data_IF_362502682062
#
_entry.id   IF_362502682062
#
_cell.length_a   1.000
_cell.length_b   1.000
_cell.length_c   1.000
_cell.angle_alpha   90.00
_cell.angle_beta   90.00
_cell.angle_gamma   90.00
#
_symmetry.space_group_name_H-M   'P 1'
#
loop_
_entity.id
_entity.type
_entity.pdbx_description
1 polymer ?
#
# COMPACT_ATOMS: atom_id res chain seq x y z
N UNK A 1 76.65 13.51 -22.17
CA UNK A 1 75.29 14.15 -22.19
C UNK A 1 75.86 15.10 -21.26
N UNK A 2 75.44 16.42 -21.59
CA UNK A 2 76.24 17.61 -20.70
C UNK A 2 74.42 17.80 -19.65
N UNK A 3 75.01 18.44 -18.30
CA UNK A 3 74.17 18.33 -17.39
C UNK A 3 72.67 19.37 -18.18
N UNK A 4 72.93 20.31 -18.81
CA UNK A 4 71.83 21.38 -19.44
C UNK A 4 71.44 20.35 -20.31
N UNK A 5 71.53 19.26 -21.00
CA UNK A 5 70.68 18.06 -22.22
C UNK A 5 69.49 17.71 -21.36
N UNK A 6 70.11 17.08 -19.96
CA UNK A 6 69.12 16.04 -19.31
C UNK A 6 68.24 17.35 -18.69
N UNK A 7 68.58 17.97 -17.87
CA UNK A 7 67.60 19.65 -17.50
C UNK A 7 66.51 19.76 -18.40
N UNK A 8 66.95 20.41 -19.98
CA UNK A 8 66.08 19.99 -20.75
C UNK A 8 65.29 19.11 -21.21
N UNK A 9 65.60 18.01 -20.83
CA UNK A 9 64.86 16.68 -21.33
C UNK A 9 63.53 16.33 -20.34
N UNK A 10 63.52 16.91 -19.43
CA UNK A 10 63.37 16.55 -17.71
C UNK A 10 61.68 17.60 -18.05
N UNK A 11 62.61 19.37 -18.52
CA UNK A 11 61.34 20.14 -18.40
C UNK A 11 60.28 19.48 -19.60
N UNK A 12 60.89 19.27 -20.97
CA UNK A 12 60.05 18.67 -21.83
C UNK A 12 58.93 17.78 -21.43
N UNK A 13 59.57 16.47 -20.49
CA UNK A 13 58.53 15.17 -20.12
C UNK A 13 58.15 15.83 -19.12
N UNK A 14 58.08 16.92 -18.34
CA UNK A 14 57.42 17.60 -16.94
C UNK A 14 55.78 18.20 -17.75
N UNK A 15 56.08 19.12 -19.16
CA UNK A 15 55.60 20.08 -19.59
C UNK A 15 54.81 18.73 -20.29
N UNK A 16 55.21 17.61 -21.03
CA UNK A 16 54.52 16.71 -21.64
C UNK A 16 53.86 16.16 -21.12
N UNK A 17 53.57 15.84 -19.46
CA UNK A 17 52.39 15.56 -18.55
C UNK A 17 51.93 16.01 -18.44
N UNK A 18 52.20 17.94 -17.93
CA UNK A 18 50.83 18.32 -17.72
C UNK A 18 49.95 18.76 -18.69
N UNK A 19 50.55 18.83 -20.03
CA UNK A 19 49.59 18.46 -20.74
C UNK A 19 48.85 17.26 -20.92
N UNK A 20 49.24 16.00 -20.92
CA UNK A 20 48.37 15.11 -20.63
C UNK A 20 47.26 14.64 -19.51
N UNK A 21 47.86 15.13 -18.40
CA UNK A 21 46.87 15.22 -17.35
C UNK A 21 45.84 16.57 -17.70
N UNK A 22 45.71 17.35 -18.13
CA UNK A 22 45.44 18.47 -18.28
C UNK A 22 44.27 18.03 -19.15
N UNK A 23 44.45 17.21 -20.32
CA UNK A 23 43.68 16.75 -21.71
C UNK A 23 42.64 15.87 -20.96
N UNK A 24 42.97 14.85 -19.91
CA UNK A 24 42.98 14.21 -19.38
C UNK A 24 41.51 14.48 -18.64
N UNK A 25 41.43 15.89 -17.80
CA UNK A 25 40.90 16.11 -16.24
C UNK A 25 39.82 17.07 -17.14
N UNK A 26 40.10 17.74 -17.95
CA UNK A 26 39.21 18.39 -18.70
C UNK A 26 37.43 18.06 -19.43
N UNK A 27 37.68 16.45 -20.09
CA UNK A 27 36.38 15.67 -20.46
C UNK A 27 35.86 15.48 -18.86
N UNK A 28 36.43 14.86 -17.48
CA UNK A 28 35.54 15.15 -16.31
C UNK A 28 34.89 16.67 -16.14
N UNK A 29 35.37 17.64 -16.19
CA UNK A 29 34.74 18.58 -15.32
C UNK A 29 33.81 19.36 -16.35
N UNK A 30 33.98 19.24 -17.70
CA UNK A 30 32.97 19.32 -18.67
C UNK A 30 32.21 18.65 -18.26
N UNK A 31 32.17 17.26 -18.53
CA UNK A 31 30.76 16.05 -18.01
C UNK A 31 30.27 16.62 -16.32
N UNK A 32 30.95 17.07 -15.63
CA UNK A 32 30.40 17.43 -14.23
C UNK A 32 29.55 18.55 -14.52
N UNK A 33 30.59 19.20 -14.96
CA UNK A 33 29.25 21.08 -15.45
C UNK A 33 27.96 20.33 -16.13
N UNK A 34 28.15 19.58 -17.45
CA UNK A 34 27.41 19.30 -18.55
C UNK A 34 25.93 18.47 -17.09
N UNK A 35 26.54 17.83 -16.29
CA UNK A 35 25.68 16.84 -15.45
C UNK A 35 24.91 18.04 -14.42
N UNK A 36 25.78 19.16 -13.86
CA UNK A 36 24.94 20.05 -12.93
C UNK A 36 24.15 20.69 -13.82
N UNK A 37 24.55 21.39 -14.68
CA UNK A 37 23.22 21.95 -15.64
C UNK A 37 22.05 21.31 -15.92
N UNK A 38 22.28 19.91 -16.18
CA UNK A 38 20.68 18.82 -16.58
C UNK A 38 20.17 18.80 -15.50
N UNK A 39 20.76 18.66 -14.01
CA UNK A 39 20.22 18.52 -12.64
C UNK A 39 19.39 20.06 -12.39
N UNK A 40 20.31 20.85 -12.53
CA UNK A 40 19.32 22.33 -12.07
C UNK A 40 18.12 22.27 -13.15
N UNK A 41 18.18 21.77 -14.33
CA UNK A 41 17.20 22.07 -15.57
C UNK A 41 16.04 21.23 -15.14
N UNK A 42 16.17 19.54 -14.42
CA UNK A 42 15.16 18.95 -14.06
C UNK A 42 14.63 19.37 -12.81
N UNK A 43 15.41 19.77 -11.76
CA UNK A 43 14.89 21.09 -10.54
C UNK A 43 13.73 21.68 -10.96
N UNK A 44 13.97 23.03 -11.66
CA UNK A 44 13.26 23.66 -11.97
C UNK A 44 11.86 23.31 -13.16
N UNK A 45 12.07 22.26 -14.04
CA UNK A 45 10.89 21.46 -14.46
C UNK A 45 9.83 20.84 -13.49
N UNK A 46 10.20 20.03 -12.20
CA UNK A 46 9.49 19.73 -11.09
C UNK A 46 9.40 20.62 -10.56
N UNK A 47 9.94 21.80 -10.01
CA UNK A 47 9.33 22.75 -8.86
C UNK A 47 8.19 23.56 -9.80
N UNK A 48 8.24 23.79 -11.16
CA UNK A 48 7.37 24.12 -12.01
C UNK A 48 5.95 23.37 -12.16
N UNK A 49 6.52 22.08 -12.25
CA UNK A 49 5.34 20.99 -12.35
C UNK A 49 4.64 20.92 -10.67
N UNK A 50 5.39 21.20 -10.25
CA UNK A 50 4.55 21.04 -8.86
C UNK A 50 3.68 21.80 -8.69
N UNK A 51 3.82 22.88 -8.77
CA UNK A 51 3.27 24.47 -8.42
C UNK A 51 2.03 24.50 -9.32
N UNK A 52 1.89 24.23 -10.72
CA UNK A 52 0.59 24.05 -11.07
C UNK A 52 -0.15 22.50 -10.69
N UNK A 53 0.36 21.54 -10.30
CA UNK A 53 -0.28 20.91 -9.37
C UNK A 53 -1.07 21.25 -8.14
N UNK A 54 -0.54 22.01 -7.32
CA UNK A 54 -0.72 22.41 -6.52
C UNK A 54 -1.54 23.54 -6.66
N UNK A 55 -1.68 24.44 -7.96
CA UNK A 55 -2.72 25.60 -8.34
C UNK A 55 -4.23 24.49 -8.73
N UNK A 56 -3.42 23.33 -9.31
CA UNK A 56 -5.31 22.69 -9.85
C UNK A 56 -5.73 21.99 -8.44
N UNK A 57 -5.11 21.80 -7.73
CA UNK A 57 -5.48 21.03 -6.33
C UNK A 57 -6.31 22.11 -5.77
N UNK A 58 -6.05 23.35 -5.33
CA UNK A 58 -6.61 25.07 -4.69
C UNK A 58 -8.00 25.02 -5.93
N UNK A 59 -7.79 25.16 -7.19
CA UNK A 59 -9.11 24.81 -8.07
C UNK A 59 -10.04 23.59 -7.47
N UNK A 60 -9.99 22.73 -7.26
CA UNK A 60 -10.51 21.39 -7.27
C UNK A 60 -11.06 21.64 -6.20
N UNK A 61 -10.54 22.22 -4.83
CA UNK A 61 -11.33 22.27 -3.84
C UNK A 61 -11.91 23.30 -3.92
N UNK A 62 -12.21 24.20 -4.53
CA UNK A 62 -13.17 25.61 -4.53
C UNK A 62 -14.21 24.71 -5.53
N UNK A 63 -13.86 24.06 -6.48
CA UNK A 63 -15.40 23.60 -7.12
C UNK A 63 -15.87 22.63 -6.10
N UNK A 64 -15.39 21.79 -5.70
CA UNK A 64 -15.89 20.37 -4.56
C UNK A 64 -16.40 21.64 -3.61
N UNK A 65 -16.23 22.65 -3.33
CA UNK A 65 -16.64 23.71 -2.22
C UNK A 65 -18.25 24.38 -2.88
N UNK A 66 -17.48 24.22 -3.92
CA UNK A 66 -19.20 24.79 -4.96
C UNK A 66 -20.00 23.76 -5.04
N UNK A 67 -19.97 22.73 -4.96
CA UNK A 67 -20.97 21.43 -5.67
C UNK A 67 -21.24 21.29 -4.28
N UNK A 68 -20.81 21.32 -2.87
CA UNK A 68 -20.98 20.73 -1.78
C UNK A 68 -22.44 21.86 -1.29
N UNK A 69 -22.02 23.28 -1.45
CA UNK A 69 -22.51 24.53 -1.52
C UNK A 69 -24.27 24.31 -2.39
N UNK A 70 -23.64 23.78 -3.23
CA UNK A 70 -25.39 23.58 -4.81
C UNK A 70 -26.27 22.29 -4.25
N UNK A 71 -25.51 21.45 -3.60
CA UNK A 71 -26.14 20.41 -3.17
C UNK A 71 -27.04 20.45 -1.76
N UNK A 72 -26.51 21.42 -0.89
CA UNK A 72 -27.34 21.39 0.60
C UNK A 72 -28.42 22.63 0.12
N UNK A 73 -27.75 23.51 -0.90
CA UNK A 73 -29.21 24.20 -1.06
C UNK A 73 -30.60 23.75 -1.85
N UNK A 74 -30.04 22.91 -3.22
CA UNK A 74 -30.86 21.82 -3.57
C UNK A 74 -31.88 20.75 -2.24
N UNK A 75 -31.12 20.27 -1.19
CA UNK A 75 -31.75 19.08 -0.64
C UNK A 75 -32.86 20.34 -0.19
N UNK A 76 -32.41 21.77 0.58
CA UNK A 76 -32.88 22.71 1.60
C UNK A 76 -34.60 23.17 0.77
N UNK A 77 -34.13 23.32 -1.01
CA UNK A 77 -35.33 23.22 -1.67
C UNK A 77 -36.55 22.14 -1.90
N UNK A 78 -35.96 20.85 -1.92
CA UNK A 78 -36.60 19.89 -1.90
C UNK A 78 -37.76 19.35 -0.69
N UNK A 79 -37.07 20.08 0.64
CA UNK A 79 -37.75 20.39 1.98
C UNK A 79 -38.42 21.28 1.97
N UNK A 80 -38.44 22.05 1.52
CA UNK A 80 -39.28 23.01 0.97
C UNK A 80 -40.72 22.60 0.81
N UNK A 81 -40.33 21.97 -0.61
CA UNK A 81 -41.58 21.39 -1.69
C UNK A 81 -42.47 20.72 -1.15
N UNK A 82 -41.77 19.84 -0.12
CA UNK A 82 -41.92 18.69 0.63
C UNK A 82 -42.92 18.83 1.92
N UNK A 83 -42.44 20.22 2.44
CA UNK A 83 -43.28 20.61 3.55
C UNK A 83 -44.73 21.29 2.96
N UNK A 84 -44.36 22.25 1.75
CA UNK A 84 -45.46 22.81 1.01
C UNK A 84 -46.67 22.30 0.35
N UNK A 85 -45.97 20.69 -0.09
CA UNK A 85 -47.09 19.62 -0.40
C UNK A 85 -47.85 18.86 0.38
N UNK A 86 -47.38 18.85 1.74
CA UNK A 86 -47.97 18.27 3.07
C UNK A 86 -49.19 19.32 3.82
N UNK A 87 -48.29 20.65 3.91
CA UNK A 87 -49.94 21.75 3.78
C UNK A 87 -50.67 21.51 2.77
N UNK A 88 -50.08 21.78 1.57
CA UNK A 88 -51.91 21.82 0.47
C UNK A 88 -52.77 20.75 0.55
N UNK A 89 -52.04 19.38 0.84
CA UNK A 89 -52.80 17.95 0.95
C UNK A 89 -53.99 17.80 2.60
N UNK A 90 -53.52 18.55 3.26
CA UNK A 90 -54.03 19.17 4.57
C UNK A 90 -54.92 20.55 4.22
N UNK A 91 -54.96 21.12 3.24
CA UNK A 91 -55.58 22.21 3.11
C UNK A 91 -56.80 21.96 2.24
N UNK A 92 -56.12 20.21 1.29
CA UNK A 92 -57.50 20.17 0.58
C UNK A 92 -58.49 19.28 1.23
N UNK A 93 -60.17 19.55 0.66
CA UNK A 93 -61.42 19.30 1.29
C UNK A 93 -61.35 17.67 1.10
N UNK A 94 -61.49 16.80 2.18
CA UNK A 94 -61.80 15.67 2.20
C UNK A 94 -63.11 15.20 1.05
N UNK A 95 -62.70 14.45 0.14
CA UNK A 95 -63.84 13.98 -0.62
C UNK A 95 -65.04 13.28 -0.13
N UNK A 96 -66.08 13.69 -0.20
CA UNK A 96 -67.37 13.13 0.90
C UNK A 96 -67.34 11.83 0.65
N UNK A 97 -68.02 11.05 1.34
CA UNK A 97 -67.46 9.13 2.30
C UNK A 97 -69.00 9.04 0.86
N UNK A 98 -68.23 8.06 0.08
CA UNK A 98 -69.06 7.52 -1.11
C UNK A 98 -69.79 6.04 -0.02
N UNK A 99 -70.99 6.53 0.38
CA UNK A 99 -71.97 5.15 0.56
C UNK A 99 -71.74 4.08 -0.61
N UNK A 100 -71.52 2.97 0.78
CA UNK A 100 -71.42 1.35 0.27
C UNK A 100 -72.45 0.99 -1.60
N UNK A 101 -71.76 0.48 -2.49
CA UNK A 101 -72.04 -0.73 -2.92
C UNK A 101 -71.20 -1.40 -3.83
N UNK A 102 -70.69 -3.01 -2.84
CA UNK A 102 -70.52 -4.12 -4.34
C UNK A 102 -71.22 -4.48 -5.29
N UNK A 103 -70.55 -4.46 -6.56
CA UNK A 103 -70.82 -5.96 -6.74
C UNK A 103 -69.18 -6.87 -7.52
N UNK A 104 -69.16 -8.00 -6.69
CA UNK A 104 -69.92 -8.96 -7.53
C UNK A 104 -68.79 -9.20 -8.92
N UNK A 105 -68.15 -10.13 -8.66
CA UNK A 105 -67.09 -10.95 -9.94
C UNK A 105 -68.02 -10.79 -11.12
N UNK A 106 -67.07 -10.51 -12.37
CA UNK A 106 -67.29 -10.95 -13.93
C UNK A 106 -65.90 -11.17 -14.62
N UNK A 107 -65.86 -12.46 -15.38
CA UNK A 107 -64.46 -13.39 -16.13
C UNK A 107 -64.62 -12.97 -17.37
N UNK A 108 -63.61 -12.59 -17.52
CA UNK A 108 -63.15 -12.76 -19.42
C UNK A 108 -63.14 -11.41 -20.14
N UNK A 109 -62.65 -11.82 -21.29
CA UNK A 109 -61.27 -12.42 -21.54
C UNK A 109 -60.15 -11.07 -22.30
N UNK A 110 -59.30 -12.06 -22.49
CA UNK A 110 -57.70 -11.46 -23.42
C UNK A 110 -58.07 -11.01 -25.10
N UNK A 111 -57.75 -9.76 -25.13
CA UNK A 111 -57.35 -9.85 -26.57
C UNK A 111 -56.07 -10.10 -26.88
N UNK A 112 -55.72 -11.20 -28.42
CA UNK A 112 -54.57 -11.53 -28.76
C UNK A 112 -54.18 -10.63 -29.69
N UNK A 113 -53.22 -10.00 -29.98
CA UNK A 113 -52.66 -9.30 -30.70
C UNK A 113 -51.47 -9.98 -31.24
N UNK A 114 -50.99 -10.90 -32.32
CA UNK A 114 -49.96 -11.04 -33.24
C UNK A 114 -48.96 -9.68 -33.54
N UNK A 115 -47.74 -9.62 -33.18
CA UNK A 115 -46.70 -10.08 -34.06
C UNK A 115 -46.24 -9.05 -34.95
N UNK A 116 -44.86 -8.71 -36.01
CA UNK A 116 -43.84 -9.20 -35.38
C UNK A 116 -42.78 -8.45 -34.91
N UNK A 117 -41.79 -8.61 -34.23
CA UNK A 117 -40.07 -8.94 -34.56
C UNK A 117 -39.57 -7.62 -35.00
N UNK A 118 -38.42 -6.87 -34.24
CA UNK A 118 -37.24 -6.55 -34.68
C UNK A 118 -36.18 -6.52 -33.26
N UNK A 119 -35.27 -6.80 -33.81
CA UNK A 119 -33.85 -6.89 -33.12
C UNK A 119 -33.19 -5.94 -32.14
N UNK A 120 -32.53 -6.20 -30.71
CA UNK A 120 -30.90 -6.05 -30.92
C UNK A 120 -30.86 -5.98 -29.31
N UNK A 121 -29.89 -6.73 -28.83
CA UNK A 121 -29.05 -6.91 -27.69
C UNK A 121 -29.10 -6.86 -26.34
N UNK A 122 -28.72 -7.20 -25.25
CA UNK A 122 -28.15 -7.45 -24.20
C UNK A 122 -27.60 -6.46 -23.52
N UNK A 123 -26.56 -6.34 -21.92
CA UNK A 123 -27.17 -7.04 -21.03
C UNK A 123 -27.26 -6.18 -19.85
N UNK A 124 -28.12 -7.38 -19.08
CA UNK A 124 -27.88 -7.24 -17.65
C UNK A 124 -26.87 -5.99 -16.62
N UNK A 125 -27.73 -5.38 -15.59
CA UNK A 125 -28.52 -5.55 -14.52
C UNK A 125 -28.86 -4.89 -13.44
N UNK A 126 -29.72 -5.21 -13.05
CA UNK A 126 -30.59 -4.42 -12.15
C UNK A 126 -30.66 -5.18 -10.53
N UNK A 127 -30.68 -4.32 -9.63
CA UNK A 127 -30.61 -4.97 -8.17
C UNK A 127 -30.62 -3.64 -7.55
N UNK A 128 -31.82 -2.72 -7.61
CA UNK A 128 -31.72 -1.69 -6.65
C UNK A 128 -32.45 -2.06 -5.43
N UNK A 129 -31.91 -1.65 -4.25
CA UNK A 129 -32.34 -1.84 -3.02
C UNK A 129 -32.21 -0.46 -1.88
N UNK A 130 -33.58 -0.26 -2.15
CA UNK A 130 -34.21 1.07 -1.56
C UNK A 130 -33.50 1.20 0.13
N UNK A 131 -33.67 2.61 0.91
CA UNK A 131 -33.53 2.62 2.19
C UNK A 131 -34.86 2.40 3.13
N UNK A 132 -34.54 1.53 4.48
CA UNK A 132 -35.47 0.96 4.94
C UNK A 132 -35.11 1.93 6.26
N UNK A 133 -36.10 2.54 6.99
CA UNK A 133 -36.45 3.31 8.42
C UNK A 133 -35.71 2.71 9.74
N UNK A 134 -35.18 3.32 10.99
CA UNK A 134 -34.65 2.76 11.91
C UNK A 134 -36.05 2.44 12.59
N UNK A 135 -35.67 1.22 13.28
CA UNK A 135 -36.64 0.34 14.52
C UNK A 135 -35.64 0.74 15.60
N UNK A 136 -35.52 1.16 16.43
CA UNK A 136 -35.37 0.50 17.62
C UNK A 136 -35.38 -0.71 18.10
N UNK A 137 -34.23 -1.56 18.47
CA UNK A 137 -34.14 -2.79 19.21
C UNK A 137 -33.56 -1.99 20.10
N UNK A 138 -34.12 -2.80 21.59
CA UNK A 138 -33.90 -2.61 22.50
C UNK A 138 -33.02 -3.68 22.61
N UNK A 139 -31.56 -3.80 22.91
CA UNK A 139 -30.47 -4.86 23.02
C UNK A 139 -31.02 -5.39 24.18
N UNK A 140 -31.20 -6.78 24.01
CA UNK A 140 -31.33 -7.83 25.70
C UNK A 140 -29.79 -7.75 26.03
N UNK A 141 -29.56 -7.32 27.23
CA UNK A 141 -28.03 -7.79 28.08
C UNK A 141 -28.23 -9.51 28.20
N UNK A 142 -27.67 -9.78 27.58
CA UNK A 142 -27.26 -11.29 28.46
C UNK A 142 -26.53 -12.44 27.01
N UNK A 143 -25.35 -12.26 27.12
CA UNK A 143 -23.95 -13.08 26.27
C UNK A 143 -22.64 -12.52 26.59
N UNK A 144 -22.03 -12.39 28.17
CA UNK A 144 -21.20 -14.15 28.48
C UNK A 144 -19.63 -13.72 28.14
N UNK A 145 -18.93 -13.89 29.28
CA UNK A 145 -17.39 -13.02 29.11
C UNK A 145 -16.57 -13.84 29.03
N UNK A 146 -17.07 -14.92 27.83
CA UNK A 146 -15.93 -16.50 27.44
C UNK A 146 -15.08 -15.31 26.13
N UNK A 147 -15.61 -14.83 25.23
CA UNK A 147 -14.12 -14.25 24.52
C UNK A 147 -13.04 -13.27 24.69
N UNK A 148 -13.01 -13.40 25.72
CA UNK A 148 -11.67 -12.52 26.24
C UNK A 148 -10.74 -13.34 26.65
N UNK A 149 -10.30 -14.58 27.25
CA UNK A 149 -9.71 -15.76 27.19
C UNK A 149 -8.74 -16.15 26.25
N UNK A 150 -9.15 -16.17 25.31
CA UNK A 150 -8.65 -16.49 23.62
C UNK A 150 -7.37 -15.51 23.19
N UNK A 151 -8.16 -14.27 22.98
CA UNK A 151 -7.01 -13.18 22.72
C UNK A 151 -5.99 -12.77 23.69
N UNK A 152 -6.35 -12.67 24.95
CA UNK A 152 -5.41 -12.53 25.84
C UNK A 152 -3.83 -13.93 25.73
N UNK A 153 -4.31 -14.81 25.37
CA UNK A 153 -3.89 -16.20 24.93
C UNK A 153 -3.05 -15.97 23.88
N UNK A 154 -3.65 -15.70 22.88
CA UNK A 154 -3.10 -15.42 21.53
C UNK A 154 -1.24 -14.14 21.65
N UNK A 155 -2.39 -13.20 22.58
CA UNK A 155 -1.63 -11.86 23.00
C UNK A 155 -0.20 -12.24 23.96
N UNK A 156 -0.40 -13.49 24.30
CA UNK A 156 0.48 -14.23 25.80
C UNK A 156 1.77 -14.87 25.05
N UNK A 157 1.11 -15.48 23.66
CA UNK A 157 1.77 -16.60 22.52
C UNK A 157 2.48 -15.94 22.14
N UNK A 158 1.77 -14.96 21.19
CA UNK A 158 2.71 -14.02 20.37
C UNK A 158 3.98 -13.51 21.05
N UNK A 159 3.54 -12.75 22.21
CA UNK A 159 4.93 -11.92 22.81
C UNK A 159 6.09 -12.94 23.62
N UNK A 160 5.38 -14.42 23.83
CA UNK A 160 6.13 -15.39 24.47
C UNK A 160 7.48 -15.57 23.07
N UNK A 161 6.41 -16.20 21.98
CA UNK A 161 7.67 -16.52 20.93
C UNK A 161 8.36 -15.13 20.05
N UNK A 162 7.82 -13.93 20.03
CA UNK A 162 8.54 -12.61 19.70
C UNK A 162 9.89 -12.45 20.90
N UNK A 163 9.95 -13.03 22.18
CA UNK A 163 11.04 -13.20 23.26
C UNK A 163 11.89 -14.19 22.95
N UNK A 164 11.50 -14.88 21.99
CA UNK A 164 12.20 -16.45 21.86
C UNK A 164 12.51 -17.37 23.20
N UNK A 165 11.16 -17.14 23.66
CA UNK A 165 10.52 -17.87 24.61
C UNK A 165 10.03 -18.90 24.00
N UNK A 166 10.17 -20.04 23.73
CA UNK A 166 9.64 -21.17 22.99
C UNK A 166 8.22 -21.24 24.18
N UNK A 167 6.70 -21.26 23.68
CA UNK A 167 5.62 -21.20 24.34
C UNK A 167 5.88 -23.29 24.78
N UNK A 168 5.70 -23.11 26.26
CA UNK A 168 6.32 -24.03 27.20
C UNK A 168 5.35 -24.94 27.07
N UNK A 169 5.31 -26.11 26.01
CA UNK A 169 4.52 -27.12 25.26
C UNK A 169 4.35 -27.57 27.10
N UNK A 170 3.75 -27.71 28.26
CA UNK A 170 3.73 -28.59 29.07
C UNK A 170 3.85 -29.92 29.15
N UNK A 171 5.12 -30.25 28.88
CA UNK A 171 5.36 -31.77 28.84
C UNK A 171 5.61 -32.95 30.07
N UNK A 172 5.37 -33.66 30.30
CA UNK A 172 5.01 -34.74 31.48
C UNK A 172 6.89 -35.06 30.80
N UNK A 173 7.69 -35.81 31.99
CA UNK A 173 8.96 -36.07 32.18
C UNK A 173 10.24 -36.62 30.88
N UNK A 174 11.03 -35.82 30.53
CA UNK A 174 12.10 -36.52 30.35
C UNK A 174 12.30 -37.88 29.60
N UNK A 175 13.12 -37.61 28.39
CA UNK A 175 14.16 -38.45 28.03
C UNK A 175 15.40 -37.53 27.77
N UNK A 176 16.39 -37.81 27.99
CA UNK A 176 18.11 -36.86 27.73
C UNK A 176 18.23 -36.76 26.31
N UNK A 177 18.82 -36.00 24.89
CA UNK A 177 19.46 -35.43 24.61
C UNK A 177 20.76 -36.30 24.17
N UNK A 178 20.89 -36.16 22.89
CA UNK A 178 21.98 -36.39 21.80
C UNK A 178 21.22 -36.26 20.47
N UNK A 179 21.78 -34.87 19.79
CA UNK A 179 22.47 -34.62 18.33
C UNK A 179 21.74 -33.17 18.70
N UNK A 180 23.06 -32.19 18.60
CA UNK A 180 23.53 -31.00 18.11
C UNK A 180 23.98 -30.85 16.90
N UNK A 181 23.29 -30.86 15.59
CA UNK A 181 23.46 -30.20 14.58
C UNK A 181 22.04 -28.96 13.74
N UNK A 182 22.38 -28.08 12.95
CA UNK A 182 22.03 -27.05 12.33
C UNK A 182 20.86 -26.22 13.56
N UNK A 183 21.72 -25.23 13.99
CA UNK A 183 20.53 -23.71 13.63
C UNK A 183 19.89 -23.19 12.62
N UNK A 184 18.57 -23.76 12.75
CA UNK A 184 17.84 -22.53 11.93
C UNK A 184 16.29 -22.66 12.54
N UNK A 185 15.55 -21.53 13.09
CA UNK A 185 14.68 -21.45 13.95
C UNK A 185 13.05 -22.02 14.18
N UNK A 186 12.75 -21.68 15.20
CA UNK A 186 12.07 -22.28 16.26
C UNK A 186 10.78 -21.42 15.61
N UNK A 187 10.09 -21.08 14.22
CA UNK A 187 9.18 -20.42 13.83
C UNK A 187 8.37 -21.66 13.09
N UNK A 188 8.56 -22.36 13.10
CA UNK A 188 7.68 -23.64 11.78
C UNK A 188 7.05 -24.37 13.19
N UNK A 189 5.79 -23.78 12.92
CA UNK A 189 4.56 -25.08 14.34
C UNK A 189 3.78 -24.13 14.98
N UNK A 190 4.37 -22.89 14.87
CA UNK A 190 3.21 -21.47 15.66
C UNK A 190 2.26 -21.48 14.29
N UNK A 191 0.48 -21.03 15.27
CA UNK A 191 -0.15 -20.85 15.35
C UNK A 191 -0.40 -19.41 13.97
N UNK A 192 -0.99 -19.72 12.60
CA UNK A 192 -1.02 -17.67 11.88
C UNK A 192 -0.91 -17.50 12.86
N UNK A 193 -1.75 -16.75 13.69
CA UNK A 193 -2.51 -15.64 14.13
C UNK A 193 -1.19 -15.53 15.30
N UNK A 194 -0.79 -15.97 15.77
CA UNK A 194 0.58 -16.28 16.75
C UNK A 194 1.89 -15.69 15.68
N UNK A 195 2.03 -16.20 14.23
CA UNK A 195 3.20 -15.40 13.66
C UNK A 195 2.69 -14.20 13.05
N UNK A 196 1.52 -13.89 12.80
CA UNK A 196 0.97 -12.35 12.28
C UNK A 196 1.06 -11.55 13.91
N UNK A 197 1.00 -11.64 15.15
CA UNK A 197 1.52 -10.96 16.50
C UNK A 197 3.01 -10.82 16.21
N UNK A 198 4.00 -12.21 15.96
CA UNK A 198 5.37 -11.82 15.93
C UNK A 198 4.86 -10.87 14.83
N UNK A 199 4.89 -10.58 13.78
CA UNK A 199 5.34 -10.04 12.77
C UNK A 199 5.37 -8.64 12.31
N UNK A 200 3.99 -8.06 13.75
CA UNK A 200 3.36 -6.95 14.28
C UNK A 200 4.42 -6.12 14.77
N UNK A 201 4.93 -6.92 16.18
CA UNK A 201 5.93 -6.74 16.77
C UNK A 201 7.16 -6.32 16.50
N UNK A 202 8.19 -7.17 15.46
CA UNK A 202 8.85 -6.65 14.58
C UNK A 202 9.12 -5.76 14.19
N UNK A 203 7.74 -5.79 12.90
CA UNK A 203 7.56 -4.23 12.45
C UNK A 203 7.46 -2.92 13.55
N UNK A 204 6.72 -3.16 14.56
CA UNK A 204 7.35 -2.06 15.72
C UNK A 204 8.48 -1.33 15.75
N UNK A 205 9.13 -2.43 15.76
CA UNK A 205 11.13 -2.47 16.08
C UNK A 205 11.54 -1.66 15.16
N UNK A 206 11.14 -1.47 13.71
CA UNK A 206 11.85 -1.00 12.83
C UNK A 206 11.48 -0.04 12.14
N UNK A 207 13.01 0.92 12.65
CA UNK A 207 13.05 2.83 12.77
C UNK A 207 12.37 3.23 10.73
N UNK A 208 12.71 2.31 9.72
CA UNK A 208 12.73 2.58 8.33
C UNK A 208 12.30 1.21 8.34
N UNK A 209 11.36 1.60 7.02
CA UNK A 209 11.33 -0.01 6.22
C UNK A 209 11.18 0.65 4.94
N UNK A 210 12.61 0.42 3.37
CA UNK A 210 12.29 0.96 2.15
C UNK A 210 11.92 -0.38 1.36
N UNK A 211 10.29 0.21 1.05
CA UNK A 211 9.61 -0.46 0.16
C UNK A 211 10.07 -0.31 -1.56
N UNK A 212 10.00 -1.23 -2.16
CA UNK A 212 10.04 -1.63 -3.50
C UNK A 212 9.89 -2.38 -4.72
N UNK A 213 8.92 -1.26 -5.24
CA UNK A 213 7.49 -2.22 -5.66
C UNK A 213 6.96 -1.55 -7.53
N UNK A 214 6.12 -1.68 -8.13
CA UNK A 214 5.78 -1.29 -9.16
C UNK A 214 4.87 -0.29 -8.98
N UNK A 215 4.51 0.69 -9.74
CA UNK A 215 3.56 1.62 -9.16
C UNK A 215 2.23 1.62 -8.48
N UNK A 216 1.66 0.60 -9.49
CA UNK A 216 0.29 -0.24 -9.77
C UNK A 216 0.27 -0.54 -8.17
N UNK A 217 0.89 -1.34 -7.93
CA UNK A 217 1.20 -2.31 -6.82
C UNK A 217 1.01 -1.00 -5.44
N UNK A 218 2.24 0.23 -5.15
CA UNK A 218 1.97 1.07 -4.26
C UNK A 218 0.74 1.37 -4.00
N UNK A 219 -0.13 1.94 -5.42
CA UNK A 219 -1.37 2.48 -5.70
C UNK A 219 -2.37 1.36 -4.69
N UNK A 220 -2.30 0.20 -5.24
CA UNK A 220 -3.23 -1.15 -4.56
C UNK A 220 -3.04 -0.94 -2.68
N UNK A 221 -1.76 -1.08 -2.21
CA UNK A 221 -1.11 -0.93 -0.75
C UNK A 221 -2.06 0.17 -0.10
N UNK A 222 -1.57 1.71 -0.83
CA UNK A 222 -1.91 2.43 -0.25
C UNK A 222 -3.60 2.60 0.05
N UNK A 223 -4.33 2.50 -1.12
CA UNK A 223 -6.07 2.08 -1.06
C UNK A 223 -6.50 1.08 0.23
N UNK A 224 -5.66 0.02 0.12
CA UNK A 224 -5.91 -0.75 1.70
C UNK A 224 -6.12 -0.68 2.59
N UNK A 225 -4.40 0.66 2.86
CA UNK A 225 -3.94 0.97 3.81
C UNK A 225 -4.34 1.96 4.64
N UNK A 226 -5.32 3.04 3.45
CA UNK A 226 -6.02 4.69 4.06
C UNK A 226 -7.06 4.57 5.47
N UNK A 227 -7.68 3.28 5.24
CA UNK A 227 -8.68 3.35 6.57
C UNK A 227 -7.99 2.97 7.86
N UNK A 228 -6.87 2.97 7.84
CA UNK A 228 -6.16 2.06 9.11
C UNK A 228 -5.34 3.27 9.72
N UNK A 229 -6.33 3.36 11.28
CA UNK A 229 -5.69 4.41 11.81
C UNK A 229 -4.98 5.10 11.76
N UNK A 230 -3.86 3.65 11.97
CA UNK A 230 -2.01 3.61 12.20
C UNK A 230 -1.47 4.48 11.04
N UNK A 231 -2.45 4.68 9.44
CA UNK A 231 -1.24 4.14 8.75
C UNK A 231 -1.10 6.06 8.08
N UNK A 232 0.24 6.13 7.93
CA UNK A 232 0.36 7.26 7.15
C UNK A 232 0.66 7.10 5.62
N UNK A 233 0.99 8.10 4.83
CA UNK A 233 1.12 8.40 3.44
C UNK A 233 2.38 8.83 3.91
N UNK A 234 3.68 7.95 3.49
CA UNK A 234 5.20 8.82 2.78
C UNK A 234 5.04 9.66 2.46
N UNK A 235 5.58 11.38 2.56
CA UNK A 235 5.84 12.17 2.35
C UNK A 235 6.97 12.16 0.91
N UNK A 236 7.70 11.17 0.91
CA UNK A 236 8.20 10.35 0.08
C UNK A 236 7.91 9.73 -0.99
N UNK A 237 7.59 9.57 -2.27
CA UNK A 237 7.58 8.29 -3.34
C UNK A 237 8.52 8.48 -4.03
N UNK A 238 9.19 8.07 -4.34
CA UNK A 238 10.67 8.18 -5.05
C UNK A 238 10.06 7.46 -6.56
N UNK A 239 9.76 8.26 -7.61
CA UNK A 239 9.85 7.00 -8.81
C UNK A 239 11.09 7.14 -9.26
N UNK A 240 11.37 5.71 -9.49
CA UNK A 240 12.29 4.27 -9.83
C UNK A 240 12.22 4.15 -11.30
N UNK A 241 12.94 3.78 -11.94
CA UNK A 241 13.40 2.90 -13.68
C UNK A 241 12.42 2.19 -13.67
N UNK A 242 12.07 1.81 -14.80
CA UNK A 242 10.64 1.21 -15.18
C UNK A 242 9.61 1.06 -14.39
N UNK A 243 8.69 1.73 -14.68
CA UNK A 243 7.42 2.07 -13.35
C UNK A 243 7.73 1.72 -12.06
N UNK A 244 8.92 1.75 -11.47
CA UNK A 244 8.91 1.15 -9.96
C UNK A 244 9.01 2.12 -9.41
N UNK A 245 8.39 2.43 -7.96
CA UNK A 245 8.61 3.34 -6.54
C UNK A 245 9.32 3.02 -5.74
N UNK A 246 10.10 3.88 -4.86
CA UNK A 246 10.96 3.29 -3.44
C UNK A 246 10.07 4.45 -2.86
N UNK A 247 9.69 3.64 -2.01
CA UNK A 247 8.52 4.13 -0.77
C UNK A 247 9.25 3.85 0.96
N UNK A 248 9.61 5.11 1.46
CA UNK A 248 10.05 5.22 2.87
C UNK A 248 9.09 4.89 3.90
N UNK A 249 9.03 3.78 4.65
CA UNK A 249 7.89 3.07 5.52
C UNK A 249 8.12 3.16 7.03
N UNK A 250 7.25 3.94 7.79
CA UNK A 250 7.87 4.34 9.17
C UNK A 250 7.12 2.77 9.62
N UNK A 251 7.53 2.11 10.38
CA UNK A 251 7.16 0.95 11.50
C UNK A 251 5.80 1.11 11.77
N UNK A 252 5.57 1.53 12.34
CA UNK A 252 3.86 2.05 12.52
C UNK A 252 2.74 2.05 11.36
N UNK A 253 3.43 2.80 10.39
CA UNK A 253 2.87 2.78 8.64
C UNK A 253 2.92 0.73 8.33
N UNK A 254 3.83 0.29 8.37
CA UNK A 254 4.14 -1.11 8.32
C UNK A 254 3.74 -1.92 8.79
N UNK A 255 3.13 -1.70 10.28
CA UNK A 255 2.01 -2.28 10.99
C UNK A 255 0.79 -2.35 10.43
N UNK A 256 0.28 -1.44 9.96
CA UNK A 256 -0.77 -1.16 9.22
C UNK A 256 -1.55 -1.38 7.96
N UNK A 257 -0.26 -1.39 6.99
CA UNK A 257 -0.20 -2.59 5.99
C UNK A 257 -0.02 -4.24 6.49
N UNK A 258 0.40 -4.53 7.30
CA UNK A 258 0.38 -6.06 7.47
C UNK A 258 -1.35 -6.57 8.04
N UNK A 259 -1.97 -5.40 8.95
CA UNK A 259 -3.19 -5.61 9.05
C UNK A 259 -4.19 -5.31 7.97
N UNK A 260 -4.15 -4.90 7.32
CA UNK A 260 -4.87 -4.38 6.10
C UNK A 260 -4.69 -5.69 5.14
N UNK A 261 -3.83 -6.34 4.86
CA UNK A 261 -3.36 -7.45 4.05
C UNK A 261 -4.06 -8.76 4.80
N UNK A 262 -3.39 -8.82 5.94
CA UNK A 262 -4.15 -9.86 6.97
C UNK A 262 -5.45 -10.29 7.04
N UNK A 263 -5.98 -8.45 6.98
CA UNK A 263 -7.49 -8.80 6.88
C UNK A 263 -7.97 -8.79 5.61
N UNK A 264 -7.72 -8.55 4.32
CA UNK A 264 -7.72 -8.56 3.26
C UNK A 264 -7.68 -9.66 2.87
N UNK A 265 -6.69 -10.54 3.18
CA UNK A 265 -6.25 -12.35 2.73
C UNK A 265 -7.82 -13.36 3.55
N UNK A 266 -7.80 -12.80 4.48
CA UNK A 266 -9.43 -13.62 5.32
C UNK A 266 -10.22 -13.29 5.02
N UNK A 267 -10.73 -11.76 4.18
CA UNK A 267 -12.13 -11.86 3.86
C UNK A 267 -12.69 -11.68 2.92
N UNK A 268 -11.27 -11.89 1.85
CA UNK A 268 -11.58 -11.87 0.26
C UNK A 268 -11.99 -13.04 -0.02
N UNK A 269 -12.85 -13.16 -1.14
CA UNK A 269 -13.00 -14.52 -1.76
C UNK A 269 -11.95 -14.80 -2.23
N UNK A 270 -11.50 -16.67 -1.89
CA UNK A 270 -10.44 -17.35 -2.39
C UNK A 270 -10.38 -17.35 -4.09
N UNK A 271 -9.52 -17.38 -4.29
CA UNK A 271 -9.30 -16.93 -5.73
C UNK A 271 -9.25 -15.52 -6.75
N UNK A 272 -10.05 -14.56 -5.80
CA UNK A 272 -10.23 -13.17 -6.69
C UNK A 272 -9.10 -12.21 -6.21
N UNK A 273 -8.60 -11.54 -6.97
CA UNK A 273 -7.78 -10.30 -7.08
C UNK A 273 -6.93 -10.06 -6.19
N UNK A 274 -8.05 -9.60 -5.09
CA UNK A 274 -7.57 -8.71 -4.01
C UNK A 274 -7.07 -10.16 -2.95
N UNK A 275 -7.83 -11.12 -3.03
CA UNK A 275 -7.20 -12.31 -2.53
C UNK A 275 -5.60 -12.72 -2.29
N UNK A 276 -5.43 -12.72 -4.24
CA UNK A 276 -4.00 -13.23 -4.53
C UNK A 276 -2.88 -11.86 -4.29
N UNK A 277 -3.15 -10.88 -4.72
CA UNK A 277 -2.27 -9.64 -4.15
C UNK A 277 -2.01 -9.45 -2.70
N UNK A 278 -3.06 -9.58 -2.10
CA UNK A 278 -3.06 -9.58 -0.55
C UNK A 278 -2.28 -10.59 0.13
N UNK A 279 -2.40 -12.13 -0.38
CA UNK A 279 -1.57 -13.26 0.43
C UNK A 279 -0.35 -13.29 -0.49
N UNK A 280 -0.18 -12.75 -1.44
CA UNK A 280 1.76 -12.42 -2.20
C UNK A 280 2.39 -11.44 -1.61
N UNK A 281 1.40 -10.29 -1.17
CA UNK A 281 2.09 -9.11 -0.77
C UNK A 281 2.79 -9.34 0.80
N UNK A 282 1.06 -10.16 1.75
CA UNK A 282 1.74 -10.52 2.91
C UNK A 282 2.97 -11.13 3.21
N UNK A 283 3.04 -12.54 2.15
CA UNK A 283 4.36 -13.15 2.37
C UNK A 283 5.23 -12.80 2.17
N UNK A 284 5.60 -11.72 1.52
CA UNK A 284 6.91 -11.37 1.07
C UNK A 284 7.10 -9.91 1.99
N UNK A 285 6.05 -9.36 2.44
CA UNK A 285 6.80 -8.50 3.87
C UNK A 285 6.92 -9.87 5.10
N UNK A 286 6.39 -10.88 4.95
CA UNK A 286 6.45 -12.26 6.68
C UNK A 286 7.58 -12.39 6.21
N UNK A 287 8.26 -12.85 4.90
CA UNK A 287 9.44 -13.34 4.94
C UNK A 287 10.99 -12.66 5.29
N UNK A 288 10.71 -11.07 4.69
CA UNK A 288 11.80 -10.13 5.35
C UNK A 288 11.94 -9.56 6.17
N UNK A 289 10.80 -9.70 7.49
CA UNK A 289 10.44 -9.72 8.54
C UNK A 289 11.34 -10.72 9.33
N UNK A 290 11.00 -11.63 9.01
CA UNK A 290 11.16 -13.39 9.43
C UNK A 290 12.84 -13.38 9.44
N UNK A 291 13.64 -12.63 8.43
CA UNK A 291 15.17 -12.45 8.45
C UNK A 291 15.62 -11.55 9.54
N UNK A 292 14.57 -10.32 10.11
CA UNK A 292 14.99 -9.34 10.85
C UNK A 292 15.31 -10.08 12.55
N UNK A 293 16.60 -9.72 13.06
CA UNK A 293 16.64 -10.20 14.34
C UNK A 293 16.64 -9.22 15.65
N UNK A 294 16.56 -9.93 16.99
CA UNK A 294 15.36 -8.71 17.87
C UNK A 294 16.77 -7.91 18.18
N UNK A 295 16.77 -6.75 18.54
CA UNK A 295 17.19 -5.79 19.19
C UNK A 295 18.06 -4.54 18.19
N UNK A 296 18.76 -5.27 17.09
CA UNK A 296 19.21 -4.31 15.86
C UNK A 296 18.39 -3.56 15.10
N UNK A 297 18.18 -1.83 14.80
CA UNK A 297 17.45 -1.04 14.00
C UNK A 297 17.90 -1.27 13.14
N UNK A 298 17.64 -1.97 12.19
CA UNK A 298 18.02 -2.18 10.33
C UNK A 298 16.33 -1.42 9.76
N UNK A 299 17.54 -1.00 8.95
CA UNK A 299 16.49 -0.47 7.99
C UNK A 299 16.13 -1.78 7.40
N UNK A 300 14.86 -1.65 7.18
CA UNK A 300 14.16 -3.52 6.61
C UNK A 300 14.38 -3.04 4.55
N UNK A 301 14.45 -4.18 3.99
CA UNK A 301 13.94 -3.82 2.46
C UNK A 301 13.23 -4.59 1.91
N UNK A 302 12.67 -3.69 1.29
CA UNK A 302 11.01 -4.75 0.91
C UNK A 302 11.00 -4.60 -0.64
N UNK A 303 11.10 -6.21 -0.97
CA UNK A 303 11.00 -5.91 -2.51
C UNK A 303 10.09 -6.42 -3.23
N UNK A 304 8.81 -6.38 -4.07
CA UNK A 304 7.42 -7.28 -4.51
C UNK A 304 7.45 -7.31 -5.54
N UNK A 305 8.64 -7.07 -6.42
CA UNK A 305 9.22 -7.22 -7.61
C UNK A 305 10.02 -8.29 -8.46
N UNK A 306 9.63 -9.17 -8.45
CA UNK A 306 10.38 -10.72 -8.75
C UNK A 306 11.11 -10.08 -10.30
N UNK A 307 10.78 -9.20 -10.96
CA UNK A 307 11.61 -8.92 -11.84
C UNK A 307 13.11 -8.00 -12.08
N UNK A 308 13.49 -7.16 -10.90
CA UNK A 308 14.30 -6.74 -10.77
C UNK A 308 15.88 -7.67 -10.87
N UNK A 309 16.81 -7.41 -11.53
CA UNK A 309 18.50 -7.93 -10.77
C UNK A 309 18.72 -7.47 -9.79
N UNK A 310 19.01 -8.73 -9.49
CA UNK A 310 19.37 -8.17 -7.52
C UNK A 310 20.92 -7.30 -7.66
N UNK A 311 21.08 -6.02 -7.57
CA UNK A 311 22.02 -4.80 -7.55
C UNK A 311 22.71 -5.53 -6.83
N UNK A 312 24.00 -6.81 -7.01
CA UNK A 312 25.02 -7.05 -6.51
C UNK A 312 25.50 -6.62 -5.67
N UNK A 313 26.24 -6.58 -4.45
CA UNK A 313 26.96 -5.60 -3.86
C UNK A 313 28.12 -5.42 -4.83
N UNK A 314 28.70 -4.24 -5.23
CA UNK A 314 30.10 -4.08 -5.88
C UNK A 314 31.41 -4.71 -4.79
N UNK A 315 31.37 -5.74 -5.50
CA UNK A 315 32.79 -6.66 -5.06
C UNK A 315 33.92 -5.50 -5.27
N UNK A 316 34.21 -4.57 -4.63
CA UNK A 316 35.06 -3.94 -4.31
C UNK A 316 36.37 -5.02 -4.74
N UNK A 317 36.62 -4.83 -6.10
CA UNK A 317 37.78 -5.31 -6.80
C UNK A 317 39.30 -4.47 -6.26
N UNK A 318 39.97 -5.48 -4.73
CA UNK A 318 40.96 -5.33 -4.07
C UNK A 318 41.89 -5.51 -5.43
N UNK A 319 42.42 -4.55 -6.16
CA UNK A 319 43.96 -5.43 -6.98
C UNK A 319 44.80 -6.22 -6.27
N UNK A 320 44.82 -7.49 -7.52
CA UNK A 320 45.91 -8.36 -7.00
C UNK A 320 46.60 -8.39 -8.86
N UNK A 321 47.11 -7.30 -9.31
CA UNK A 321 48.23 -7.19 -10.40
C UNK A 321 49.41 -7.77 -9.70
N UNK A 322 49.27 -9.09 -10.00
CA UNK A 322 50.49 -9.54 -10.77
C UNK A 322 51.32 -9.60 -11.26
N UNK A 323 52.31 -8.61 -10.20
CA UNK A 323 53.49 -8.69 -11.19
C UNK A 323 54.24 -9.69 -11.33
N UNK A 324 54.72 -10.24 -12.81
CA UNK A 324 55.37 -11.10 -13.01
C UNK A 324 57.11 -10.58 -12.74
N UNK A 325 58.36 -10.74 -11.95
CA UNK A 325 59.63 -10.61 -12.06
C UNK A 325 60.40 -11.61 -13.25
N UNK A 326 60.60 -10.74 -14.22
CA UNK A 326 62.45 -10.91 -14.26
C UNK A 326 62.77 -12.45 -15.38
N UNK A 327 62.85 -11.88 -17.05
CA UNK A 327 63.86 -12.65 -17.24
C UNK A 327 64.46 -12.23 -18.72
#
# INVERSE_FOLDING_TARGET
>A
MRKADFENAVQELQNELAGQLEAQLKPVTDGQETIRQQYLKILETVQAGTSGLREENRELRRRQERLISEVTEARQDVSTVRTELAQARLAAPSPPPEDTAAPAAETRPLPDTDTPAESEEEPMNHSESGPVPHASAVRPAGAGPESGNGQEALKRAAAAAYRGAAPAAQSGPVIPQQARRQEQPAAEGLAPEVQHGVRLMKAAGVALAELVCHRDTWEYLTGLSTNQTHFRTPPNVDDIKDGRVRVALSGRSLIALLIALWDTRDEAEFLTADWALAATAYDRFAAELDTVSQGTQHTVRITLDDGAPVAQPELVETGAEAGTPDK
#
